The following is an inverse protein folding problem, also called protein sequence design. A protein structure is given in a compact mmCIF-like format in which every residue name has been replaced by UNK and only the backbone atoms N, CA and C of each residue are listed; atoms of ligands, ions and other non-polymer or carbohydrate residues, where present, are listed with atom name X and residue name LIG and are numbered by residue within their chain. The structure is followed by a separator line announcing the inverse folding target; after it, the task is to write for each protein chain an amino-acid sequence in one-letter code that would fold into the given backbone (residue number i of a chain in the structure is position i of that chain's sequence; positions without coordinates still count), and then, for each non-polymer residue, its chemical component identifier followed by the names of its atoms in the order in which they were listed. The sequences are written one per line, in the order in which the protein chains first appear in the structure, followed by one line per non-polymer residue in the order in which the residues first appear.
data_IF_544410335563
#
_entry.id   IF_544410335563
#
_cell.length_a   1.000
_cell.length_b   1.000
_cell.length_c   1.000
_cell.angle_alpha   90.00
_cell.angle_beta   90.00
_cell.angle_gamma   90.00
#
_symmetry.space_group_name_H-M   'P 1'
#
loop_
_entity.id
_entity.type
_entity.pdbx_description
1 polymer ?
#
# COMPACT_ATOMS: atom_id res chain seq x y z
N UNK A 1 -17.59 -0.83 28.98
CA UNK A 1 -17.50 0.28 28.15
C UNK A 1 -18.10 -0.08 26.75
N UNK A 2 -19.32 1.35 26.15
CA UNK A 2 -19.58 0.66 24.50
C UNK A 2 -18.77 1.08 24.05
N UNK A 3 -18.31 0.31 23.05
CA UNK A 3 -17.31 0.40 21.49
C UNK A 3 -18.03 1.38 20.83
N UNK A 4 -16.77 2.36 20.28
CA UNK A 4 -17.07 3.49 19.66
C UNK A 4 -17.39 3.02 18.52
N UNK A 5 -17.82 4.12 17.68
CA UNK A 5 -18.08 3.05 15.96
C UNK A 5 -16.70 2.90 14.79
N UNK A 6 -15.66 3.21 15.72
CA UNK A 6 -14.77 3.57 15.04
C UNK A 6 -14.02 1.60 14.94
N UNK A 7 -14.22 1.32 16.63
CA UNK A 7 -13.89 0.04 17.25
C UNK A 7 -14.94 -0.84 16.60
N UNK A 8 -15.96 -0.59 16.45
CA UNK A 8 -16.68 -1.65 15.95
C UNK A 8 -16.46 -1.75 14.36
N UNK A 9 -16.52 -0.59 13.58
CA UNK A 9 -16.45 -0.35 12.13
C UNK A 9 -14.96 -1.90 11.86
N UNK A 10 -14.00 -1.51 13.00
CA UNK A 10 -12.87 -2.06 12.75
C UNK A 10 -13.10 -3.73 12.69
N UNK A 11 -13.62 -4.43 13.79
CA UNK A 11 -13.85 -5.00 14.52
C UNK A 11 -14.95 -6.42 13.34
N UNK A 12 -15.57 -5.43 12.52
CA UNK A 12 -16.16 -6.11 11.14
C UNK A 12 -15.08 -6.43 10.29
N UNK A 13 -14.25 -5.50 10.15
CA UNK A 13 -13.24 -5.65 8.98
C UNK A 13 -12.29 -7.05 9.32
N UNK A 14 -12.14 -7.17 10.68
CA UNK A 14 -11.26 -7.91 11.40
C UNK A 14 -11.78 -9.33 10.96
N UNK A 15 -13.01 -9.43 11.50
CA UNK A 15 -13.96 -10.76 11.31
C UNK A 15 -13.59 -11.23 9.70
N UNK A 16 -13.55 -10.02 8.67
CA UNK A 16 -13.30 -10.32 7.32
C UNK A 16 -12.06 -11.19 6.97
N UNK A 17 -10.69 -10.55 7.20
CA UNK A 17 -9.65 -11.49 7.49
C UNK A 17 -9.84 -12.27 8.59
N UNK A 18 -10.11 -13.17 8.84
CA UNK A 18 -10.47 -14.27 9.91
C UNK A 18 -11.22 -15.46 8.34
N UNK A 19 -12.79 -14.80 8.17
CA UNK A 19 -13.61 -15.88 7.87
C UNK A 19 -13.85 -15.73 6.04
N UNK A 20 -13.13 -14.52 5.38
CA UNK A 20 -13.36 -14.65 4.06
C UNK A 20 -14.09 -14.09 3.69
N UNK A 21 -14.53 -13.29 2.09
CA UNK A 21 -15.44 -12.52 1.13
C UNK A 21 -16.81 -12.83 2.13
N UNK A 22 -17.41 -12.31 2.91
CA UNK A 22 -18.57 -11.82 3.38
C UNK A 22 -19.07 -10.77 3.17
N UNK A 23 -20.11 -9.54 2.02
CA UNK A 23 -20.52 -8.65 2.02
C UNK A 23 -21.54 -8.19 3.27
N UNK A 24 -22.12 -8.92 4.14
CA UNK A 24 -22.67 -9.02 5.16
C UNK A 24 -21.68 -8.02 6.46
N UNK A 25 -20.36 -8.50 6.56
CA UNK A 25 -19.56 -7.73 7.30
C UNK A 25 -19.11 -6.66 6.71
N UNK A 26 -19.20 -6.08 5.62
CA UNK A 26 -18.57 -5.12 5.20
C UNK A 26 -19.62 -4.26 5.51
N UNK A 27 -20.85 -4.15 4.51
CA UNK A 27 -21.83 -3.32 4.99
C UNK A 27 -22.03 -2.67 6.38
N UNK A 28 -22.02 -3.43 7.24
CA UNK A 28 -21.76 -3.69 8.74
C UNK A 28 -20.62 -2.35 9.17
N UNK A 29 -19.39 -2.44 8.42
CA UNK A 29 -18.12 -1.91 8.75
C UNK A 29 -18.40 -0.39 8.05
N UNK A 30 -19.43 -0.09 7.00
CA UNK A 30 -19.68 0.83 6.14
C UNK A 30 -20.68 1.70 7.42
N UNK A 31 -21.35 0.89 7.71
CA UNK A 31 -22.48 1.98 8.34
C UNK A 31 -21.75 2.64 9.49
N UNK A 32 -21.39 1.40 10.56
CA UNK A 32 -20.41 1.91 11.45
C UNK A 32 -19.69 3.50 11.00
N UNK A 33 -18.56 3.50 10.20
CA UNK A 33 -18.13 4.38 9.45
C UNK A 33 -19.03 5.74 9.40
N UNK A 34 -19.61 5.50 8.75
CA UNK A 34 -20.78 6.80 8.86
C UNK A 34 -21.39 7.14 9.59
N UNK A 35 -21.84 6.76 10.62
CA UNK A 35 -22.49 6.99 11.82
C UNK A 35 -20.94 7.62 12.65
N UNK A 36 -19.79 7.36 12.44
CA UNK A 36 -18.76 8.29 12.96
C UNK A 36 -18.82 9.35 12.54
N UNK A 37 -18.66 9.47 10.84
CA UNK A 37 -18.61 10.60 10.18
C UNK A 37 -19.63 11.99 10.58
N UNK A 38 -20.68 10.79 10.86
CA UNK A 38 -22.28 11.63 11.22
C UNK A 38 -21.64 12.41 12.29
N UNK A 39 -20.60 12.35 13.56
CA UNK A 39 -20.34 12.98 15.07
C UNK A 39 -19.23 13.99 14.66
N UNK A 40 -18.47 13.87 13.84
CA UNK A 40 -16.97 14.51 12.79
C UNK A 40 -16.91 14.24 11.75
N UNK A 41 -17.28 14.99 11.13
CA UNK A 41 -17.11 14.46 9.36
C UNK A 41 -15.65 14.76 8.83
N UNK A 42 -14.90 15.34 9.30
CA UNK A 42 -13.43 15.72 9.36
C UNK A 42 -12.81 15.02 9.47
N UNK A 43 -12.80 13.51 10.19
CA UNK A 43 -12.14 12.62 10.96
C UNK A 43 -11.20 11.86 9.73
N UNK A 44 -9.95 12.14 9.24
CA UNK A 44 -9.20 11.48 8.75
C UNK A 44 -9.44 9.73 8.55
N UNK A 45 -9.63 9.22 9.67
CA UNK A 45 -9.39 7.65 9.93
C UNK A 45 -10.68 6.90 9.74
N UNK A 46 -11.81 7.79 9.72
CA UNK A 46 -12.59 7.32 9.62
C UNK A 46 -13.38 7.00 7.98
N UNK A 47 -12.82 8.32 7.08
CA UNK A 47 -12.73 8.31 5.90
C UNK A 47 -11.72 6.99 5.00
N UNK A 48 -10.28 7.09 5.76
CA UNK A 48 -9.42 6.02 5.56
C UNK A 48 -10.26 4.78 5.45
N UNK A 49 -10.76 4.34 6.77
CA UNK A 49 -11.22 2.91 6.58
C UNK A 49 -12.93 2.50 6.29
N UNK A 50 -13.57 3.54 5.64
CA UNK A 50 -14.39 3.86 4.62
C UNK A 50 -14.37 3.20 3.34
N UNK A 51 -13.45 4.20 3.15
CA UNK A 51 -12.67 3.79 1.24
C UNK A 51 -11.89 2.37 1.39
N UNK A 52 -11.53 2.26 2.71
CA UNK A 52 -10.68 0.77 3.08
C UNK A 52 -11.68 -0.75 2.21
N UNK A 53 -12.92 -0.18 3.11
CA UNK A 53 -13.89 -1.10 3.49
C UNK A 53 -14.73 -1.24 1.63
N UNK A 54 -14.71 -0.02 1.53
CA UNK A 54 -15.58 0.01 -0.14
C UNK A 54 -14.39 -0.72 -1.19
N UNK A 55 -13.06 -0.31 -1.16
CA UNK A 55 -12.44 -0.83 -2.09
C UNK A 55 -12.17 -2.49 -1.95
N UNK A 56 -12.15 -3.04 -0.42
CA UNK A 56 -12.31 -4.72 -0.13
C UNK A 56 -13.58 -5.17 -1.39
N UNK A 57 -14.67 -4.38 -1.09
CA UNK A 57 -15.99 -4.42 -1.59
C UNK A 57 -15.89 -3.99 -3.41
N UNK A 58 -14.69 -3.84 -4.10
CA UNK A 58 -14.92 -3.72 -5.07
C UNK A 58 -15.68 -2.32 -5.82
N UNK A 59 -15.37 -1.47 -4.77
CA UNK A 59 -16.82 -0.31 -4.91
C UNK A 59 -15.86 0.56 -5.11
N UNK A 60 -14.89 1.14 -5.93
CA UNK A 60 -13.46 1.69 -6.42
C UNK A 60 -13.93 3.03 -6.60
N UNK A 61 -14.47 3.58 -6.98
CA UNK A 61 -15.02 4.75 -7.53
C UNK A 61 -15.17 5.55 -5.84
N UNK A 62 -16.50 4.74 -4.83
CA UNK A 62 -16.78 5.02 -4.02
C UNK A 62 -15.00 5.43 -2.52
N UNK A 63 -14.35 3.97 -2.59
CA UNK A 63 -13.59 4.07 -2.14
C UNK A 63 -12.28 5.90 -2.58
N UNK A 64 -11.98 5.51 -3.67
CA UNK A 64 -11.37 7.04 -4.30
C UNK A 64 -11.51 8.36 -3.71
N UNK A 65 -13.14 8.54 -3.69
CA UNK A 65 -13.79 9.30 -3.36
C UNK A 65 -13.21 9.86 -1.94
N UNK A 66 -13.51 8.84 -1.05
CA UNK A 66 -13.25 8.70 0.48
C UNK A 66 -11.74 9.09 1.05
N UNK A 67 -10.37 8.13 -0.23
CA UNK A 67 -9.56 8.29 -0.31
C UNK A 67 -8.91 10.09 -0.25
N UNK A 68 -9.59 10.38 -1.49
CA UNK A 68 -9.23 12.00 -1.60
C UNK A 68 -9.74 12.79 -0.67
N UNK A 69 -10.56 12.34 -0.48
CA UNK A 69 -11.47 13.43 1.33
C UNK A 69 -9.88 13.18 2.24
N UNK A 70 -9.34 12.01 2.61
CA UNK A 70 -8.46 11.86 3.55
C UNK A 70 -7.17 13.17 2.96
N UNK A 71 -6.79 12.77 1.12
CA UNK A 71 -5.54 13.46 1.26
C UNK A 71 -6.03 14.63 1.32
N UNK A 72 -7.13 15.34 1.12
CA UNK A 72 -7.73 17.05 1.33
C UNK A 72 -7.12 17.44 2.84
N UNK A 73 -7.37 16.74 3.37
CA UNK A 73 -7.94 16.75 5.05
C UNK A 73 -6.36 16.52 6.00
N UNK A 74 -5.75 15.80 5.36
CA UNK A 74 -4.53 15.57 5.72
C UNK A 74 -3.58 15.05 4.53
N UNK A 75 -2.82 15.86 4.08
CA UNK A 75 -1.72 15.73 3.06
C UNK A 75 -0.60 15.25 3.50
N UNK A 76 0.17 14.63 2.84
CA UNK A 76 1.25 14.50 2.42
C UNK A 76 1.57 15.24 3.08
N UNK A 77 3.06 15.50 3.30
CA UNK A 77 4.51 16.08 3.34
C UNK A 77 4.73 15.88 1.99
N UNK A 78 5.54 16.99 1.76
CA UNK A 78 6.32 16.92 0.27
C UNK A 78 7.75 16.08 0.88
N UNK A 79 8.15 15.64 0.24
CA UNK A 79 9.32 15.35 -0.27
C UNK A 79 10.46 15.80 -0.44
N UNK A 80 11.45 15.84 0.41
CA UNK A 80 12.71 16.74 0.74
C UNK A 80 13.49 16.02 -0.12
N UNK A 81 15.02 16.49 -0.10
CA UNK A 81 15.75 16.02 -0.85
C UNK A 81 16.96 14.75 -0.31
N UNK A 82 16.60 14.96 0.92
CA UNK A 82 17.17 13.78 1.67
C UNK A 82 15.83 12.44 1.86
N UNK A 83 14.98 12.96 1.40
CA UNK A 83 13.96 11.44 1.01
C UNK A 83 14.58 11.15 -0.24
N UNK A 84 14.43 11.94 -1.70
CA UNK A 84 14.94 11.35 -2.29
C UNK A 84 16.07 10.84 -2.59
N UNK A 85 17.00 10.80 -1.91
CA UNK A 85 18.39 10.22 -1.78
C UNK A 85 17.90 8.67 -1.16
N UNK A 86 17.36 8.92 -0.05
CA UNK A 86 17.14 7.75 0.52
C UNK A 86 16.09 6.83 0.14
N UNK A 87 15.38 7.20 -0.55
CA UNK A 87 14.91 6.40 -1.68
C UNK A 87 15.76 5.69 -2.80
N UNK A 88 16.68 6.75 -3.32
CA UNK A 88 17.64 6.19 -4.87
C UNK A 88 18.20 4.85 -4.24
N UNK A 89 19.09 5.83 -2.84
CA UNK A 89 19.66 4.48 -2.22
C UNK A 89 19.52 3.02 -1.87
N UNK A 90 18.18 3.22 -1.37
CA UNK A 90 17.42 1.39 -1.57
C UNK A 90 16.70 1.58 -2.49
N UNK A 91 16.28 2.31 -3.43
CA UNK A 91 15.68 1.97 -4.54
C UNK A 91 16.03 0.34 -5.43
N UNK A 92 15.33 -0.63 -5.54
CA UNK A 92 15.48 -2.14 -5.99
C UNK A 92 16.22 -1.42 -6.98
N UNK A 93 16.92 -2.81 -7.52
CA UNK A 93 17.05 -3.13 -9.17
C UNK A 93 16.14 -4.04 -9.69
N UNK A 94 14.83 -3.22 -10.60
CA UNK A 94 14.13 -4.33 -10.69
C UNK A 94 14.39 -4.92 -12.39
N UNK A 95 14.55 -6.09 -12.74
CA UNK A 95 15.03 -7.04 -13.78
C UNK A 95 13.47 -7.64 -14.23
N UNK A 96 13.21 -6.83 -15.27
CA UNK A 96 11.57 -7.23 -15.77
C UNK A 96 11.99 -8.20 -16.89
N UNK A 97 10.92 -8.66 -17.45
CA UNK A 97 11.17 -9.73 -18.74
C UNK A 97 11.07 -8.75 -19.73
N UNK A 98 12.01 -8.79 -21.10
CA UNK A 98 11.72 -7.87 -22.06
C UNK A 98 9.99 -8.50 -23.13
N UNK A 99 9.75 -9.75 -22.80
CA UNK A 99 8.33 -10.53 -22.95
C UNK A 99 7.49 -10.02 -22.61
N UNK A 100 7.43 -9.25 -21.51
CA UNK A 100 6.39 -8.65 -20.60
C UNK A 100 5.67 -8.13 -21.30
N UNK A 101 4.03 -8.12 -20.73
CA UNK A 101 2.90 -7.41 -22.19
C UNK A 101 2.37 -6.61 -21.92
N UNK A 102 2.66 -5.83 -20.28
CA UNK A 102 2.38 -4.45 -19.90
C UNK A 102 4.30 -4.04 -19.67
N UNK A 103 4.37 -3.14 -19.94
CA UNK A 103 5.51 -1.75 -19.78
C UNK A 103 5.44 -1.58 -17.70
N UNK A 104 6.44 -1.30 -17.16
CA UNK A 104 6.11 -0.73 -16.03
C UNK A 104 6.82 1.11 -16.35
N UNK A 105 5.56 1.62 -16.04
CA UNK A 105 5.35 3.10 -16.66
C UNK A 105 5.97 4.02 -15.44
N UNK A 106 5.72 3.91 -14.12
CA UNK A 106 6.08 4.30 -12.85
C UNK A 106 6.58 4.16 -11.58
N UNK A 107 6.94 4.41 -11.16
CA UNK A 107 6.82 4.02 -9.43
C UNK A 107 6.46 5.41 -8.63
N UNK A 108 5.89 5.29 -7.28
CA UNK A 108 5.84 5.45 -5.96
C UNK A 108 6.76 4.91 -4.63
N UNK A 109 7.71 5.68 -4.40
CA UNK A 109 8.17 5.50 -3.29
C UNK A 109 7.62 6.41 -1.91
N UNK A 110 7.14 5.13 -0.85
CA UNK A 110 6.67 5.79 0.33
C UNK A 110 7.45 5.40 1.53
N UNK A 111 8.16 5.85 1.85
CA UNK A 111 9.23 6.37 3.53
C UNK A 111 8.07 6.05 4.43
N UNK A 112 8.19 5.59 5.23
CA UNK A 112 7.83 4.76 6.57
C UNK A 112 8.24 5.69 7.35
N UNK A 113 7.21 7.21 8.24
CA UNK A 113 7.13 7.77 9.31
C UNK A 113 8.13 7.44 10.74
N UNK A 114 8.45 6.19 11.00
CA UNK A 114 9.07 5.54 12.04
C UNK A 114 9.76 4.50 11.78
N UNK A 115 9.47 3.96 11.01
CA UNK A 115 9.85 2.48 10.72
C UNK A 115 11.40 2.95 9.92
N UNK A 116 12.21 2.21 9.62
CA UNK A 116 13.39 2.27 8.46
C UNK A 116 13.14 1.52 7.35
N UNK A 117 11.64 1.70 6.85
CA UNK A 117 11.46 0.73 5.39
C UNK A 117 10.81 1.78 4.60
N UNK A 118 11.10 1.52 3.53
CA UNK A 118 10.58 2.03 2.13
C UNK A 118 9.62 1.08 1.09
N UNK A 119 8.76 1.38 0.73
CA UNK A 119 7.91 0.51 -0.37
C UNK A 119 7.58 1.20 -1.26
N UNK A 120 7.85 0.77 -2.24
CA UNK A 120 8.20 0.86 -3.76
C UNK A 120 6.71 0.21 -4.47
N UNK A 121 5.95 1.14 -4.93
CA UNK A 121 4.53 0.70 -5.40
C UNK A 121 5.26 1.04 -7.00
N UNK A 122 4.61 -0.20 -8.01
CA UNK A 122 5.05 -0.34 -9.19
C UNK A 122 3.82 -0.16 -9.73
N UNK A 123 4.00 0.57 -11.04
CA UNK A 123 2.68 0.78 -11.83
C UNK A 123 2.63 0.45 -13.31
N UNK A 124 2.04 -0.15 -13.52
CA UNK A 124 2.07 -0.87 -14.92
C UNK A 124 1.44 0.11 -16.21
N UNK A 125 1.23 -0.23 -17.00
CA UNK A 125 0.24 0.34 -18.66
C UNK A 125 -0.61 -0.21 -18.19
N UNK A 126 -0.99 -1.29 -17.80
CA UNK A 126 -2.75 -1.70 -17.60
C UNK A 126 -3.21 -0.98 -16.31
N UNK A 127 -2.38 -0.42 -14.98
CA UNK A 127 -2.67 0.07 -13.95
C UNK A 127 -3.44 1.35 -14.19
N UNK A 128 -2.13 2.39 -15.25
CA UNK A 128 -2.47 3.91 -15.59
C UNK A 128 -3.70 4.44 -16.32
N UNK A 129 -3.83 3.58 -16.93
CA UNK A 129 -5.24 4.02 -18.14
C UNK A 129 -6.58 3.25 -18.46
N UNK A 130 -6.89 2.23 -17.13
CA UNK A 130 -7.90 1.07 -17.20
C UNK A 130 -9.58 2.36 -16.83
N UNK A 131 -10.03 3.10 -17.26
CA UNK A 131 -11.25 3.78 -16.90
C UNK A 131 -12.41 2.91 -16.56
N UNK A 132 -12.07 1.47 -16.78
CA UNK A 132 -13.20 0.21 -16.28
C UNK A 132 -13.22 -0.09 -15.21
N UNK A 133 -12.29 0.15 -14.17
CA UNK A 133 -12.08 -0.92 -13.07
C UNK A 133 -11.97 0.22 -11.76
N UNK A 134 -10.93 1.83 -11.82
CA UNK A 134 -10.52 2.32 -11.17
C UNK A 134 -9.75 1.45 -10.09
N UNK A 135 -9.17 0.56 -10.18
CA UNK A 135 -7.84 0.10 -9.79
C UNK A 135 -6.73 0.17 -9.98
N UNK A 136 -6.37 1.19 -8.65
CA UNK A 136 -4.89 2.12 -9.05
C UNK A 136 -3.36 0.98 -9.21
N UNK A 137 -3.30 -0.10 -8.74
CA UNK A 137 -2.37 -0.79 -9.27
C UNK A 137 -3.17 -2.29 -8.51
N UNK A 138 -2.62 -3.29 -9.19
CA UNK A 138 -2.39 -4.79 -8.80
C UNK A 138 -1.33 -4.86 -7.71
N UNK A 139 -1.26 -3.64 -6.69
CA UNK A 139 -0.99 -3.87 -5.28
C UNK A 139 0.35 -4.34 -5.44
N UNK A 140 1.44 -4.27 -6.81
CA UNK A 140 2.92 -5.15 -6.66
C UNK A 140 3.56 -3.79 -5.74
N UNK A 141 3.92 -4.44 -4.53
CA UNK A 141 5.00 -3.79 -3.47
C UNK A 141 5.70 -4.30 -3.48
N UNK A 142 7.18 -3.60 -3.45
CA UNK A 142 7.98 -4.01 -2.68
C UNK A 142 8.97 -3.43 -1.28
N UNK A 143 8.88 -4.03 -0.44
CA UNK A 143 9.55 -3.10 0.74
C UNK A 143 10.99 -3.62 0.90
N UNK A 144 11.49 -2.36 0.56
CA UNK A 144 13.20 -2.61 1.66
C UNK A 144 13.23 -1.93 3.15
N UNK A 145 13.43 -2.80 4.16
CA UNK A 145 14.00 -2.44 5.38
C UNK A 145 15.38 -2.44 5.58
N UNK A 146 15.53 -1.31 6.31
CA UNK A 146 17.39 -1.31 6.24
C UNK A 146 17.24 -0.87 7.87
N UNK A 147 18.54 -0.94 7.82
CA UNK A 147 19.37 -0.47 9.48
C UNK A 147 19.96 1.17 8.65
N UNK A 148 19.53 2.47 9.61
CA UNK A 148 19.99 3.52 9.40
C UNK A 148 21.74 3.96 9.56
N UNK A 149 21.69 3.01 11.21
CA UNK A 149 23.34 2.85 11.78
C UNK A 149 24.42 2.36 10.69
N UNK A 150 24.09 1.13 10.43
CA UNK A 150 25.07 0.61 9.74
C UNK A 150 24.47 0.97 7.85
N UNK A 151 23.93 1.70 7.68
CA UNK A 151 23.24 1.75 6.31
C UNK A 151 23.21 0.68 5.40
N UNK A 152 22.57 -0.96 6.10
CA UNK A 152 22.76 -1.79 5.52
C UNK A 152 21.21 -2.37 4.93
N UNK A 153 20.70 -2.96 4.04
CA UNK A 153 19.57 -3.46 3.85
C UNK A 153 19.48 -4.58 4.43
N UNK A 154 18.42 -4.70 5.65
CA UNK A 154 18.20 -6.26 6.14
C UNK A 154 17.12 -6.70 6.26
N UNK A 155 15.89 -6.27 5.08
CA UNK A 155 14.40 -6.73 4.45
C UNK A 155 14.17 -6.78 3.63
N UNK A 156 13.85 -7.63 2.94
CA UNK A 156 13.49 -7.33 0.83
C UNK A 156 11.91 -7.98 1.22
N UNK A 157 11.29 -8.01 1.10
CA UNK A 157 9.41 -8.13 1.25
C UNK A 157 8.92 -7.57 -0.35
N UNK A 158 7.75 -8.40 -0.91
CA UNK A 158 7.34 -8.41 -1.86
C UNK A 158 5.94 -8.69 -1.23
N UNK A 159 4.87 -7.64 -2.03
CA UNK A 159 3.18 -8.32 -2.17
C UNK A 159 3.03 -9.04 -3.39
N UNK A 160 2.57 -10.13 -3.74
CA UNK A 160 2.24 -10.42 -4.58
C UNK A 160 1.67 -11.54 -4.97
N UNK A 161 0.04 -11.20 -5.81
CA UNK A 161 -1.00 -12.44 -5.94
C UNK A 161 -1.32 -12.78 -4.18
N UNK A 162 -1.35 -11.94 -3.13
CA UNK A 162 -2.61 -12.19 -2.18
C UNK A 162 -0.89 -12.82 -0.88
N UNK A 163 -0.32 -12.72 -1.64
CA UNK A 163 0.64 -13.01 -0.42
C UNK A 163 2.28 -12.38 -0.08
N UNK A 164 3.23 -12.07 0.98
CA UNK A 164 4.52 -11.36 1.26
C UNK A 164 5.05 -12.67 1.27
N UNK A 165 6.09 -12.01 0.16
CA UNK A 165 7.18 -12.85 0.28
C UNK A 165 8.18 -11.86 0.52
N UNK A 166 9.20 -12.94 1.29
CA UNK A 166 10.91 -12.39 2.02
C UNK A 166 12.03 -13.49 1.35
N UNK A 167 13.08 -13.16 1.17
CA UNK A 167 14.16 -13.97 1.05
C UNK A 167 15.20 -13.08 1.25
N UNK A 168 16.05 -14.26 2.30
CA UNK A 168 17.75 -13.74 2.81
C UNK A 168 18.59 -13.41 1.33
N UNK A 169 18.46 -13.98 0.12
CA UNK A 169 19.41 -13.93 -0.60
C UNK A 169 19.38 -12.82 -1.27
N UNK A 170 18.03 -11.85 -1.57
CA UNK A 170 17.76 -10.62 -1.83
C UNK A 170 18.24 -9.69 -1.03
N UNK A 171 18.27 -10.08 0.18
CA UNK A 171 19.16 -8.93 1.45
C UNK A 171 20.46 -8.94 0.72
N UNK A 172 21.26 -10.46 0.80
CA UNK A 172 22.64 -10.91 0.73
C UNK A 172 23.11 -9.98 -1.04
N UNK A 173 22.46 -10.34 -1.72
CA UNK A 173 22.44 -9.42 -3.23
C UNK A 173 22.28 -8.15 -3.01
N UNK A 174 21.80 -7.49 -2.38
CA UNK A 174 21.55 -5.26 -1.96
C UNK A 174 22.70 -5.53 -1.23
N UNK A 175 23.18 -5.88 -0.31
CA UNK A 175 24.71 -5.91 0.23
C UNK A 175 25.76 -6.10 -0.37
N UNK A 176 26.11 -6.47 -1.70
CA UNK A 176 26.73 -7.27 -2.48
C UNK A 176 26.93 -5.78 -3.67
N UNK A 177 25.52 -4.69 -3.59
CA UNK A 177 24.97 -4.27 -4.96
C UNK A 177 24.79 -2.98 -4.34
N UNK A 178 25.33 -2.35 -3.28
CA UNK A 178 25.58 -1.00 -3.01
C UNK A 178 24.11 -0.50 -2.19
N UNK A 179 23.43 -1.36 -1.85
CA UNK A 179 21.83 -1.68 -1.08
C UNK A 179 20.89 -1.72 -1.92
N UNK A 180 21.04 -2.28 -3.23
CA UNK A 180 20.18 -2.37 -4.21
C UNK A 180 19.60 -3.55 -4.41
N UNK A 181 18.32 -4.26 -3.66
CA UNK A 181 18.14 -5.51 -3.63
C UNK A 181 17.56 -5.69 -5.14
N UNK A 182 17.96 -6.91 -6.02
CA UNK A 182 17.61 -7.38 -7.18
C UNK A 182 15.97 -7.94 -6.88
N UNK A 183 15.25 -7.49 -7.58
CA UNK A 183 13.93 -8.33 -7.84
C UNK A 183 13.56 -8.43 -9.59
N UNK A 184 13.58 -9.90 -9.66
CA UNK A 184 13.04 -10.30 -10.66
C UNK A 184 11.12 -10.19 -10.88
N UNK A 185 10.94 -8.97 -11.95
CA UNK A 185 9.25 -8.77 -11.98
C UNK A 185 9.49 -9.67 -13.03
N UNK A 186 7.96 -10.31 -12.89
CA UNK A 186 7.38 -11.25 -13.66
C UNK A 186 5.97 -11.13 -13.91
N UNK A 187 5.03 -10.58 -14.60
CA UNK A 187 3.37 -11.09 -15.16
C UNK A 187 3.30 -12.90 -14.53
N UNK A 188 2.48 -13.30 -14.36
CA UNK A 188 2.22 -14.50 -13.66
C UNK A 188 2.76 -15.68 -13.45
#
# INVERSE_FOLDING_TARGET
MSKSYFEKGDMYLDIYDAYGRNPVVFESAIENYKKGLQLDPDNTRYHYRLGYAYHLMRRLTEASGEYEVVLKLDPPRSASEDDLKLADKYAPRLFVNPEEFFDLKDLVAVIHPEKPIIAYNLFWDNDIDHPGDNDPSDHEVVWIEFNQNIRKVTGVYMYFHRAVFFTEEAVKDANLHRQRARINVQWG
#
